data_IF_773492276668
#
_entry.id   IF_773492276668
#
_cell.length_a   1.000
_cell.length_b   1.000
_cell.length_c   1.000
_cell.angle_alpha   90.00
_cell.angle_beta   90.00
_cell.angle_gamma   90.00
#
_symmetry.space_group_name_H-M   'P 1'
#
loop_
_entity.id
_entity.type
_entity.pdbx_description
1 polymer ?
#
# COMPACT_ATOMS: atom_id res chain seq x y z
N UNK A 1 -0.68 22.82 -1.31
CA UNK A 1 -0.73 22.52 0.73
C UNK A 1 -1.27 21.28 0.65
N UNK A 2 -1.74 20.36 1.05
CA UNK A 2 -2.20 19.11 1.88
C UNK A 2 -1.99 17.86 0.25
N UNK A 3 -0.92 17.25 0.06
CA UNK A 3 -1.19 15.54 -0.76
C UNK A 3 -1.21 14.79 0.61
N UNK A 4 -1.70 14.83 1.86
CA UNK A 4 -1.55 14.38 2.71
C UNK A 4 -2.38 12.74 2.77
N UNK A 5 -3.86 13.28 2.15
CA UNK A 5 -4.75 12.08 1.90
C UNK A 5 -4.44 10.61 0.64
N UNK A 6 -3.61 10.96 0.13
CA UNK A 6 -3.32 9.30 -0.70
C UNK A 6 -2.66 8.38 -0.36
N UNK A 7 -1.73 9.52 0.23
CA UNK A 7 -0.40 8.83 1.30
C UNK A 7 -1.00 7.42 2.55
N UNK A 8 -1.66 8.27 3.06
CA UNK A 8 -2.21 7.71 4.68
C UNK A 8 -2.92 6.16 4.04
N UNK A 9 -3.72 6.11 2.78
CA UNK A 9 -4.13 5.02 2.13
C UNK A 9 -2.80 4.07 1.68
N UNK A 10 -2.36 4.53 1.30
CA UNK A 10 -0.63 3.63 0.15
C UNK A 10 0.04 2.98 1.59
N UNK A 11 0.39 3.99 2.65
CA UNK A 11 1.20 3.59 3.50
C UNK A 11 0.32 2.97 4.54
N UNK A 12 -1.07 3.15 4.57
CA UNK A 12 -1.69 2.41 5.96
C UNK A 12 -2.01 0.81 5.62
N UNK A 13 -1.89 0.79 3.94
CA UNK A 13 -1.88 -0.78 3.07
C UNK A 13 -0.34 -1.38 3.12
N UNK A 14 0.76 -0.58 2.84
CA UNK A 14 2.12 -1.21 2.63
C UNK A 14 2.70 -0.74 4.38
N UNK A 15 2.35 -0.61 4.82
CA UNK A 15 2.74 0.08 6.71
C UNK A 15 2.03 -1.63 7.50
N UNK A 16 0.70 -1.76 7.38
CA UNK A 16 0.20 -2.87 7.70
C UNK A 16 0.42 -4.12 7.64
N UNK A 17 0.75 -3.89 6.35
CA UNK A 17 1.25 -5.35 5.76
C UNK A 17 2.89 -5.67 5.90
N UNK A 18 3.98 -4.30 5.98
CA UNK A 18 5.40 -4.58 6.18
C UNK A 18 6.16 -4.14 7.54
N UNK A 19 5.33 -3.63 8.32
CA UNK A 19 5.92 -3.13 9.24
C UNK A 19 5.88 -3.07 10.81
N UNK A 20 4.12 -3.55 10.76
CA UNK A 20 3.73 -4.02 11.82
C UNK A 20 2.99 -2.87 12.74
N UNK A 21 3.26 -1.66 12.21
CA UNK A 21 2.65 -0.47 12.79
C UNK A 21 1.56 -0.46 13.26
N UNK A 22 1.36 0.08 14.62
CA UNK A 22 0.10 0.01 15.44
C UNK A 22 -0.49 0.95 15.11
N UNK A 23 -1.36 1.27 14.53
CA UNK A 23 -2.30 1.94 14.17
C UNK A 23 -3.34 2.26 15.47
N UNK A 24 -2.96 3.48 16.33
CA UNK A 24 -4.83 3.96 17.17
C UNK A 24 -5.79 3.91 15.67
N UNK A 25 -6.91 2.85 15.56
CA UNK A 25 -7.44 2.95 15.37
C UNK A 25 -8.59 4.21 15.57
N UNK A 26 -8.69 4.96 16.88
CA UNK A 26 -9.69 5.68 16.94
C UNK A 26 -9.06 7.50 17.02
N UNK A 27 -7.59 7.32 17.09
CA UNK A 27 -6.88 8.71 17.15
C UNK A 27 -6.84 9.05 15.72
N UNK A 28 -5.85 8.13 15.06
CA UNK A 28 -5.81 8.13 13.88
C UNK A 28 -7.06 8.25 12.47
N UNK A 29 -8.34 8.20 13.08
CA UNK A 29 -9.42 8.22 11.99
C UNK A 29 -10.04 9.84 12.51
N UNK A 30 -9.98 9.70 13.45
CA UNK A 30 -10.18 11.50 13.60
C UNK A 30 -9.12 12.63 13.09
N UNK A 31 -8.07 12.47 13.24
CA UNK A 31 -7.33 12.93 12.52
C UNK A 31 -7.46 13.03 11.39
N UNK A 32 -7.49 12.14 10.25
CA UNK A 32 -7.59 11.86 9.17
C UNK A 32 -9.29 12.62 8.01
N UNK A 33 -10.19 12.55 9.21
CA UNK A 33 -11.44 13.49 8.86
C UNK A 33 -11.04 14.83 9.49
N UNK A 34 -10.45 15.47 10.06
CA UNK A 34 -9.88 16.90 10.37
C UNK A 34 -9.36 17.31 9.26
N UNK A 35 -7.98 16.59 8.90
CA UNK A 35 -7.26 16.38 7.60
C UNK A 35 -8.18 16.69 6.32
N UNK A 36 -9.32 15.76 6.26
CA UNK A 36 -10.07 16.14 4.92
C UNK A 36 -10.59 17.15 4.85
N UNK A 37 -11.84 17.92 5.83
CA UNK A 37 -11.95 19.05 6.29
C UNK A 37 -11.37 20.26 6.09
N UNK A 38 -9.90 20.14 6.63
CA UNK A 38 -9.02 21.20 6.27
C UNK A 38 -8.84 21.36 4.76
N UNK A 39 -8.69 20.22 3.93
CA UNK A 39 -8.64 20.45 2.64
C UNK A 39 -9.53 21.05 2.25
N UNK A 40 -10.53 20.33 2.16
CA UNK A 40 -11.84 21.27 1.37
C UNK A 40 -12.09 22.61 1.38
N UNK A 41 -11.38 23.21 2.95
CA UNK A 41 -11.58 24.31 3.35
C UNK A 41 -10.87 25.29 2.50
N UNK A 42 -8.93 24.49 2.38
CA UNK A 42 -8.16 24.76 1.65
C UNK A 42 -8.75 25.27 0.11
N UNK A 43 -9.20 24.52 -0.25
CA UNK A 43 -9.55 24.50 -1.96
C UNK A 43 -11.27 25.48 -2.30
N UNK A 44 -11.75 26.11 -1.01
CA UNK A 44 -13.18 26.19 -1.51
C UNK A 44 -14.17 25.93 -1.52
N UNK A 45 -13.96 24.54 -0.91
CA UNK A 45 -14.89 23.41 -0.92
C UNK A 45 -15.81 22.81 0.05
N UNK A 46 -15.78 24.12 1.55
CA UNK A 46 -16.25 23.50 2.20
C UNK A 46 -17.47 22.75 2.70
N UNK A 47 -18.34 23.20 1.88
CA UNK A 47 -19.61 22.46 1.73
C UNK A 47 -19.28 21.04 1.48
N UNK A 48 -18.78 20.84 0.67
CA UNK A 48 -18.26 19.23 0.20
C UNK A 48 -17.75 17.94 1.39
N UNK A 49 -17.17 18.72 2.50
CA UNK A 49 -16.61 18.21 3.39
C UNK A 49 -17.24 17.02 4.33
N UNK A 50 -18.38 17.45 4.44
CA UNK A 50 -19.41 16.08 4.77
C UNK A 50 -20.00 15.23 4.45
N UNK A 51 -19.65 15.22 2.71
CA UNK A 51 -19.55 13.88 1.21
C UNK A 51 -18.40 13.08 2.10
N UNK A 52 -17.18 14.47 1.74
CA UNK A 52 -15.91 13.80 1.71
C UNK A 52 -15.38 12.92 3.25
N UNK A 53 -16.26 13.26 4.18
CA UNK A 53 -15.83 12.92 5.25
C UNK A 53 -16.93 11.51 5.70
N UNK A 54 -17.74 10.90 5.03
CA UNK A 54 -18.55 9.78 5.01
C UNK A 54 -18.08 9.04 4.00
N UNK A 55 -17.46 9.97 2.99
CA UNK A 55 -16.76 8.17 1.90
C UNK A 55 -15.15 8.16 2.40
N UNK A 56 -14.72 8.78 3.25
CA UNK A 56 -13.78 8.46 4.42
C UNK A 56 -14.35 7.16 5.30
N UNK A 57 -15.32 7.72 6.27
CA UNK A 57 -15.80 6.80 7.15
C UNK A 57 -16.31 5.34 6.23
N UNK A 58 -17.01 5.20 5.45
CA UNK A 58 -17.49 4.40 4.44
C UNK A 58 -16.38 3.19 4.31
N UNK A 59 -15.03 3.72 3.66
CA UNK A 59 -13.96 3.33 3.42
C UNK A 59 -13.57 2.77 4.22
N UNK A 60 -12.94 3.40 5.66
CA UNK A 60 -12.27 2.93 6.81
C UNK A 60 -13.06 1.70 8.09
N UNK A 61 -14.33 2.20 7.82
CA UNK A 61 -15.17 1.11 8.63
C UNK A 61 -15.23 -0.39 7.70
N UNK A 62 -15.05 -0.35 6.57
CA UNK A 62 -15.17 -1.33 5.89
C UNK A 62 -13.28 -1.92 5.77
N UNK A 63 -12.55 -1.47 5.50
CA UNK A 63 -11.20 -2.09 6.17
C UNK A 63 -10.88 -2.38 7.27
N UNK A 64 -11.28 -1.50 8.75
CA UNK A 64 -11.20 -2.07 9.82
C UNK A 64 -11.49 -3.20 10.19
N UNK A 65 -12.75 -4.03 8.90
CA UNK A 65 -12.90 -5.27 9.20
C UNK A 65 -11.76 -6.54 9.07
N UNK A 66 -11.10 -5.55 8.18
CA UNK A 66 -9.80 -6.82 7.63
C UNK A 66 -8.72 -6.81 8.41
N UNK A 67 -8.23 -5.14 9.09
CA UNK A 67 -7.37 -4.82 9.99
C UNK A 67 -7.59 -5.06 11.42
N UNK A 68 -7.51 -6.33 11.85
CA UNK A 68 -8.50 -6.89 12.91
C UNK A 68 -6.98 -7.81 13.61
N UNK A 69 -7.03 -8.46 14.86
CA UNK A 69 -6.45 -9.45 15.39
C UNK A 69 -6.16 -10.81 14.82
N UNK A 70 -8.30 -10.61 14.32
CA UNK A 70 -8.69 -11.82 13.74
C UNK A 70 -7.45 -12.03 12.74
N UNK A 71 -7.74 -11.27 11.46
CA UNK A 71 -7.32 -11.53 10.35
C UNK A 71 -6.08 -12.18 9.95
N UNK A 72 -4.68 -11.13 11.17
CA UNK A 72 -3.62 -11.65 11.50
C UNK A 72 -3.25 -12.93 11.97
N UNK A 73 -4.67 -13.17 12.95
CA UNK A 73 -4.50 -14.82 13.51
C UNK A 73 -4.87 -15.56 11.99
N UNK A 74 -5.83 -15.19 11.35
CA UNK A 74 -5.93 -16.09 10.32
C UNK A 74 -5.43 -16.18 9.40
N UNK A 75 -4.46 -15.40 8.88
CA UNK A 75 -3.85 -15.61 8.12
C UNK A 75 -2.42 -16.58 8.78
N UNK A 76 -2.01 -16.15 10.35
CA UNK A 76 -0.47 -16.98 10.60
C UNK A 76 -1.53 -18.39 10.70
N UNK A 77 -2.64 -18.55 10.83
CA UNK A 77 -2.85 -20.26 11.35
C UNK A 77 -2.94 -20.82 9.78
N UNK A 78 -3.60 -20.14 8.98
CA UNK A 78 -3.52 -20.60 7.53
C UNK A 78 -1.94 -20.99 6.87
N UNK A 79 -1.38 -19.86 7.07
CA UNK A 79 0.42 -20.56 7.38
C UNK A 79 1.08 -21.77 7.67
N UNK A 80 0.68 -21.69 9.05
CA UNK A 80 1.23 -22.96 9.78
C UNK A 80 0.42 -24.66 9.14
N UNK A 81 -1.22 -24.49 8.63
CA UNK A 81 -1.74 -25.62 8.55
C UNK A 81 -1.79 -25.86 7.23
N UNK A 82 -0.86 -25.09 6.51
CA UNK A 82 -0.44 -25.29 4.71
C UNK A 82 -1.95 -24.73 3.82
N UNK A 83 -3.46 -24.02 4.48
CA UNK A 83 -4.10 -23.58 3.75
C UNK A 83 -3.77 -21.94 3.82
N UNK A 84 -3.21 -21.99 3.00
CA UNK A 84 -2.79 -20.26 2.24
C UNK A 84 -4.14 -20.03 1.18
N UNK A 85 -3.92 -21.07 0.52
CA UNK A 85 -5.21 -20.72 -0.61
C UNK A 85 -6.42 -20.72 -0.11
N UNK A 86 -7.06 -21.56 1.36
CA UNK A 86 -8.27 -20.92 1.68
C UNK A 86 -8.61 -19.40 2.24
N UNK A 87 -7.03 -19.21 2.69
CA UNK A 87 -7.35 -17.86 3.28
C UNK A 87 -7.17 -16.73 2.13
N UNK A 88 -6.61 -16.73 0.97
CA UNK A 88 -6.46 -16.08 0.12
C UNK A 88 -7.54 -16.10 -1.08
N UNK A 89 -8.13 -17.08 -1.44
CA UNK A 89 -9.42 -17.30 -2.24
C UNK A 89 -10.80 -16.33 -1.19
N UNK A 90 -10.70 -16.67 0.20
CA UNK A 90 -11.21 -15.88 0.92
C UNK A 90 -11.32 -14.31 1.06
N UNK A 91 -10.15 -14.07 0.90
CA UNK A 91 -10.16 -12.33 0.84
C UNK A 91 -10.62 -11.81 -0.30
N UNK A 92 -9.44 -12.27 -1.88
CA UNK A 92 -9.24 -11.91 -3.35
C UNK A 92 -10.69 -12.35 -3.72
N UNK A 93 -11.39 -13.07 -3.06
CA UNK A 93 -13.20 -12.83 -3.86
C UNK A 93 -13.82 -11.98 -3.61
N UNK A 94 -13.05 -10.90 -2.21
CA UNK A 94 -13.79 -9.67 -2.00
C UNK A 94 -12.98 -8.20 -3.00
N UNK A 95 -11.84 -8.89 -3.60
CA UNK A 95 -11.67 -7.60 -4.46
C UNK A 95 -12.13 -6.88 -5.13
N UNK A 96 -13.26 -7.09 -5.78
CA UNK A 96 -14.00 -6.09 -6.79
C UNK A 96 -14.72 -5.36 -5.16
N UNK A 97 -15.08 -5.66 -4.26
CA UNK A 97 -15.56 -4.60 -3.05
C UNK A 97 -14.86 -4.12 -2.52
N UNK A 98 -13.64 -4.27 -1.84
CA UNK A 98 -12.23 -3.69 -2.12
C UNK A 98 -12.30 -2.57 -3.00
N UNK A 99 -11.71 -2.91 -4.43
CA UNK A 99 -11.51 -1.68 -5.58
C UNK A 99 -12.73 -0.58 -5.37
N UNK A 100 -13.50 -0.95 -4.95
CA UNK A 100 -15.13 -0.15 -5.29
C UNK A 100 -14.95 0.33 -3.85
N UNK A 101 -14.61 0.09 -2.91
CA UNK A 101 -14.63 1.01 -1.96
C UNK A 101 -13.39 2.14 -1.82
N UNK A 102 -12.06 1.73 -2.72
CA UNK A 102 -11.18 2.57 -2.67
C UNK A 102 -11.90 3.93 -3.76
N UNK A 103 -12.20 3.37 -5.06
CA UNK A 103 -12.62 4.53 -5.48
C UNK A 103 -13.76 5.08 -5.35
N UNK A 104 -14.41 4.70 -4.49
CA UNK A 104 -15.82 5.74 -3.57
C UNK A 104 -15.34 6.20 -2.73
N UNK A 105 -14.46 5.93 -2.17
CA UNK A 105 -13.08 7.05 -1.07
C UNK A 105 -12.60 8.20 -2.07
N UNK A 106 -12.25 7.61 -2.49
CA UNK A 106 -11.54 8.76 -3.61
C UNK A 106 -11.95 9.60 -4.48
N UNK A 107 -13.64 9.05 -5.23
CA UNK A 107 -14.66 10.12 -5.67
C UNK A 107 -14.81 11.23 -4.60
N UNK A 108 -15.59 10.48 -3.88
CA UNK A 108 -15.56 11.08 -2.39
C UNK A 108 -14.87 12.81 -2.38
N UNK A 109 -13.52 12.47 -2.20
CA UNK A 109 -12.58 13.58 -2.32
C UNK A 109 -12.18 14.39 -3.45
N UNK A 110 -12.76 14.27 -4.61
CA UNK A 110 -12.60 14.86 -5.92
C UNK A 110 -13.04 16.37 -5.40
N UNK A 111 -14.47 16.48 -4.88
CA UNK A 111 -14.72 18.21 -5.16
C UNK A 111 -13.71 18.71 -4.07
N UNK A 112 -13.18 18.36 -3.11
CA UNK A 112 -12.30 18.99 -2.46
C UNK A 112 -10.90 18.82 -3.06
N UNK A 113 -10.75 18.68 -3.82
CA UNK A 113 -8.95 18.47 -4.88
C UNK A 113 -9.24 19.59 -5.73
N UNK A 114 -8.07 20.08 -5.94
CA UNK A 114 -7.59 21.36 -7.47
C UNK A 114 -7.12 20.18 -8.25
N UNK A 115 -7.45 20.66 -9.51
CA UNK A 115 -7.41 19.96 -10.66
C UNK A 115 -6.18 19.07 -11.30
N UNK A 116 -5.01 19.76 -10.79
CA UNK A 116 -3.77 19.13 -10.79
C UNK A 116 -3.89 17.89 -9.80
N UNK A 117 -4.40 17.44 -8.52
CA UNK A 117 -3.89 16.68 -7.57
C UNK A 117 -5.25 15.68 -7.80
N UNK A 118 -6.20 16.22 -9.04
CA UNK A 118 -7.16 15.42 -9.50
C UNK A 118 -6.91 14.46 -9.84
N UNK A 119 -6.04 14.59 -10.88
CA UNK A 119 -5.17 13.51 -12.07
C UNK A 119 -4.39 13.00 -11.40
N UNK A 120 -3.54 13.11 -10.43
CA UNK A 120 -2.86 12.10 -9.68
C UNK A 120 -3.92 11.35 -9.04
N UNK A 121 -5.05 11.35 -8.14
CA UNK A 121 -5.53 10.70 -7.65
C UNK A 121 -6.43 10.10 -8.48
N UNK A 122 -6.85 10.26 -9.73
CA UNK A 122 -7.30 9.05 -10.92
C UNK A 122 -6.04 8.10 -11.31
N UNK A 123 -5.11 8.80 -11.27
CA UNK A 123 -3.86 7.94 -11.34
C UNK A 123 -3.68 6.53 -10.32
N UNK A 124 -3.77 7.05 -9.46
CA UNK A 124 -3.74 6.69 -7.70
C UNK A 124 -4.28 5.67 -7.67
N UNK A 125 -5.77 5.86 -7.99
CA UNK A 125 -6.77 4.81 -8.19
C UNK A 125 -6.66 3.74 -8.85
N UNK A 126 -6.27 3.64 -10.15
CA UNK A 126 -6.45 3.09 -10.90
C UNK A 126 -5.16 1.98 -10.84
N UNK A 127 -4.01 2.33 -10.59
CA UNK A 127 -2.72 1.76 -10.16
C UNK A 127 -2.92 1.08 -9.26
N UNK A 128 -4.12 1.31 -7.53
CA UNK A 128 -4.51 0.70 -6.54
C UNK A 128 -5.20 -0.32 -7.19
N UNK A 129 -6.11 -0.33 -8.22
CA UNK A 129 -7.18 -1.16 -8.55
C UNK A 129 -6.00 -2.26 -9.48
N UNK A 130 -5.02 -2.14 -9.86
CA UNK A 130 -4.23 -2.98 -10.31
C UNK A 130 -3.19 -3.99 -9.91
N UNK A 131 -2.84 -2.82 -8.68
CA UNK A 131 -2.33 -3.96 -7.76
C UNK A 131 -3.13 -5.04 -7.06
N UNK A 132 -4.22 -4.20 -7.00
CA UNK A 132 -5.02 -5.53 -6.49
C UNK A 132 -5.54 -6.84 -6.93
N UNK A 133 -5.85 -6.44 -8.55
CA UNK A 133 -5.64 -7.41 -9.41
C UNK A 133 -4.69 -8.31 -9.73
N UNK A 134 -3.06 -7.53 -9.56
CA UNK A 134 -1.98 -8.26 -9.42
C UNK A 134 -1.58 -9.41 -8.45
N UNK A 135 -1.83 -9.04 -7.33
CA UNK A 135 -2.30 -9.98 -6.25
C UNK A 135 -2.89 -10.76 -5.79
N UNK A 136 -4.28 -10.39 -6.07
CA UNK A 136 -5.01 -11.66 -6.46
C UNK A 136 -5.84 -12.34 -7.89
N UNK A 137 -4.67 -12.01 -8.39
CA UNK A 137 -4.23 -12.70 -9.91
C UNK A 137 -4.95 -14.79 -9.43
N UNK A 138 -5.44 -15.40 -10.15
CA UNK A 138 -5.99 -16.92 -9.61
C UNK A 138 -6.12 -17.39 -8.32
N UNK A 139 -6.67 -16.19 -7.53
CA UNK A 139 -6.79 -16.38 -6.10
C UNK A 139 -5.81 -16.36 -4.93
N UNK A 140 -4.83 -15.16 -5.66
CA UNK A 140 -3.27 -15.30 -4.98
C UNK A 140 -2.25 -15.89 -5.23
N UNK A 141 -2.24 -17.04 -6.24
CA UNK A 141 -1.36 -17.63 -6.47
C UNK A 141 -0.21 -16.82 -6.67
N UNK A 142 0.54 -15.79 -6.68
CA UNK A 142 1.84 -15.20 -6.34
C UNK A 142 1.88 -15.00 -5.07
N UNK A 143 1.31 -14.03 -4.40
CA UNK A 143 1.85 -14.41 -2.85
C UNK A 143 1.63 -15.85 -2.33
N UNK A 144 0.93 -16.36 -2.24
CA UNK A 144 0.90 -18.10 -2.06
C UNK A 144 2.16 -18.55 -2.42
N UNK A 145 2.78 -18.35 -3.43
CA UNK A 145 4.05 -18.96 -4.03
C UNK A 145 4.88 -18.22 -3.08
N UNK A 146 4.84 -16.87 -3.46
CA UNK A 146 6.64 -16.47 -2.51
C UNK A 146 6.28 -16.70 -0.99
N UNK A 147 5.15 -17.00 -0.03
CA UNK A 147 4.92 -17.52 1.13
C UNK A 147 5.26 -19.04 0.99
N UNK A 148 4.92 -19.85 0.28
CA UNK A 148 5.48 -20.98 0.48
C UNK A 148 6.27 -21.28 0.37
N UNK A 149 7.01 -21.02 -0.22
CA UNK A 149 8.65 -20.80 -0.78
C UNK A 149 9.49 -20.38 0.25
N UNK A 150 9.20 -19.62 1.27
CA UNK A 150 9.67 -19.25 2.49
C UNK A 150 10.70 -17.97 2.33
N UNK A 151 10.19 -17.58 1.07
CA UNK A 151 10.09 -15.78 0.73
C UNK A 151 10.47 -14.86 1.76
N UNK A 152 9.33 -14.98 2.36
CA UNK A 152 9.18 -13.88 3.61
C UNK A 152 9.44 -14.61 4.91
N UNK A 153 9.64 -16.01 5.20
CA UNK A 153 11.00 -16.18 6.10
C UNK A 153 12.12 -15.65 6.32
N UNK A 154 12.79 -15.74 4.60
CA UNK A 154 13.70 -15.45 4.37
C UNK A 154 14.04 -14.12 5.00
N UNK A 155 13.26 -13.28 4.41
CA UNK A 155 13.63 -11.82 4.96
C UNK A 155 13.34 -11.47 5.71
N UNK A 156 12.27 -12.31 6.39
CA UNK A 156 12.35 -11.52 8.46
C UNK A 156 13.40 -12.15 8.68
N UNK A 157 14.36 -13.18 8.51
CA UNK A 157 15.40 -13.84 9.01
C UNK A 157 16.60 -12.56 8.73
N UNK A 158 16.71 -11.88 7.87
CA UNK A 158 17.14 -10.74 7.05
C UNK A 158 16.97 -9.38 7.31
N UNK A 159 16.22 -9.03 7.73
CA UNK A 159 15.46 -7.82 8.01
C UNK A 159 16.15 -6.66 8.33
N UNK A 160 17.28 -6.52 9.05
CA UNK A 160 18.14 -6.02 9.21
C UNK A 160 18.89 -5.48 7.77
N UNK A 161 19.72 -6.71 7.21
CA UNK A 161 20.68 -5.97 6.02
C UNK A 161 19.04 -5.84 5.14
N UNK A 162 18.40 -5.61 5.31
CA UNK A 162 17.06 -4.65 4.36
C UNK A 162 17.04 -3.62 4.38
N UNK A 163 17.29 -3.21 5.69
CA UNK A 163 16.69 -2.08 6.63
C UNK A 163 18.44 -0.99 6.25
N UNK A 164 19.31 -2.14 6.85
CA UNK A 164 20.49 -1.28 6.17
C UNK A 164 21.06 -0.86 5.26
N UNK A 165 19.97 -2.03 3.97
CA UNK A 165 20.46 -1.41 2.25
C UNK A 165 19.33 0.03 2.30
N UNK A 166 18.20 -0.17 2.84
CA UNK A 166 17.46 1.20 2.93
C UNK A 166 18.33 2.28 3.20
N UNK A 167 18.27 2.04 4.39
CA UNK A 167 19.07 3.58 5.08
C UNK A 167 20.17 4.04 4.59
N UNK A 168 21.02 2.95 3.67
CA UNK A 168 22.53 3.33 2.91
C UNK A 168 21.89 4.31 1.71
N UNK A 169 20.63 3.83 0.88
CA UNK A 169 20.29 4.26 -0.12
C UNK A 169 19.34 5.71 -0.22
N UNK A 170 18.86 5.87 1.61
CA UNK A 170 18.44 7.19 2.05
C UNK A 170 19.25 8.33 2.73
N UNK A 171 20.49 7.78 2.61
CA UNK A 171 21.58 8.34 3.12
C UNK A 171 21.50 10.26 2.82
N UNK A 172 21.30 10.37 1.47
CA UNK A 172 21.11 11.90 1.02
C UNK A 172 19.90 12.47 1.22
N UNK A 173 18.46 11.51 2.07
CA UNK A 173 17.48 12.69 1.93
C UNK A 173 17.42 12.80 3.28
N UNK A 174 17.13 14.69 3.26
CA UNK A 174 17.37 15.44 4.07
C UNK A 174 16.20 15.67 5.13
N UNK A 175 15.76 15.77 6.40
CA UNK A 175 14.26 16.10 6.90
C UNK A 175 13.32 17.18 6.39
N UNK A 176 13.90 17.75 5.65
CA UNK A 176 13.02 18.84 4.66
C UNK A 176 12.12 18.53 3.16
N UNK A 177 12.81 16.81 2.93
CA UNK A 177 12.23 17.05 2.12
C UNK A 177 10.46 16.41 1.88
N UNK A 178 10.08 17.43 1.05
CA UNK A 178 8.68 16.87 1.40
C UNK A 178 8.13 15.69 0.71
N UNK A 179 7.74 14.92 1.93
CA UNK A 179 7.38 13.78 2.07
C UNK A 179 6.34 13.14 0.50
N UNK A 180 5.43 14.54 0.33
CA UNK A 180 4.90 14.27 -1.07
C UNK A 180 4.95 14.11 -2.44
N UNK A 181 6.33 14.34 -2.70
CA UNK A 181 7.15 13.65 -4.13
C UNK A 181 6.51 12.58 -4.45
N UNK A 182 5.84 12.59 -5.19
CA UNK A 182 5.72 11.45 -5.98
C UNK A 182 6.52 10.05 -6.26
N UNK A 183 7.79 11.01 -7.28
CA UNK A 183 9.16 10.18 -7.59
C UNK A 183 9.45 9.96 -6.65
N UNK A 184 10.15 10.54 -5.35
CA UNK A 184 10.37 10.17 -4.19
C UNK A 184 9.70 9.43 -3.67
N UNK A 185 8.22 9.17 -3.73
CA UNK A 185 7.72 7.98 -3.47
C UNK A 185 7.74 6.87 -3.95
N UNK A 186 7.90 6.51 -5.21
CA UNK A 186 7.99 5.73 -6.12
C UNK A 186 9.56 5.12 -5.85
N UNK A 187 11.00 6.00 -5.66
CA UNK A 187 11.81 5.65 -5.59
C UNK A 187 11.71 4.94 -4.37
N UNK A 188 11.58 5.48 -2.89
CA UNK A 188 11.34 5.10 -1.66
C UNK A 188 10.95 3.35 -1.76
N UNK A 189 9.89 3.50 -2.48
CA UNK A 189 9.27 1.85 -2.46
C UNK A 189 9.77 0.98 -3.69
N UNK A 190 10.63 1.65 -4.42
CA UNK A 190 11.57 0.88 -5.37
C UNK A 190 12.71 0.29 -4.13
N UNK A 191 13.31 1.29 -3.55
CA UNK A 191 14.57 1.19 -2.76
C UNK A 191 14.40 -0.14 -1.99
N UNK A 192 12.67 -0.08 -0.98
CA UNK A 192 12.61 -1.15 -0.50
C UNK A 192 12.61 -2.48 -1.33
N UNK A 193 11.71 -2.80 -2.18
CA UNK A 193 11.88 -3.70 -3.07
C UNK A 193 13.43 -4.33 -3.42
N UNK A 194 13.69 -3.30 -3.85
CA UNK A 194 15.15 -3.77 -4.52
C UNK A 194 16.20 -4.23 -3.62
N UNK A 195 16.04 -3.69 -2.24
CA UNK A 195 17.08 -3.99 -1.18
C UNK A 195 16.50 -5.24 -0.61
N UNK A 196 15.14 -5.78 -0.54
CA UNK A 196 14.51 -7.44 -0.37
C UNK A 196 14.59 -8.33 -1.50
N UNK A 197 14.70 -7.98 -2.72
CA UNK A 197 15.39 -8.74 -3.54
C UNK A 197 16.90 -8.99 -3.65
N UNK A 198 17.48 -8.14 -3.61
CA UNK A 198 18.90 -8.19 -3.39
C UNK A 198 19.43 -9.01 -2.49
N UNK A 199 18.33 -9.21 -1.11
CA UNK A 199 18.93 -9.79 0.08
C UNK A 199 18.64 -11.67 -0.41
N UNK A 200 17.10 -11.20 -1.12
CA UNK A 200 16.50 -12.80 -1.70
C UNK A 200 17.47 -13.41 -2.64
N UNK A 201 17.93 -12.70 -3.22
CA UNK A 201 18.97 -13.14 -4.27
C UNK A 201 20.17 -13.95 -3.74
N UNK A 202 20.66 -13.93 -2.41
CA UNK A 202 21.62 -15.12 -1.78
C UNK A 202 20.69 -15.80 -1.25
N UNK A 203 19.70 -16.03 -1.70
CA UNK A 203 19.03 -17.49 -1.33
C UNK A 203 19.01 -18.37 -2.35
N UNK A 204 18.87 -19.60 -1.87
CA UNK A 204 18.61 -20.48 -3.45
C UNK A 204 16.90 -20.39 -3.61
N UNK A 205 16.35 -19.54 -3.27
CA UNK A 205 14.80 -19.71 -3.42
C UNK A 205 14.30 -18.92 -5.07
N UNK A 206 14.34 -19.49 -6.12
CA UNK A 206 14.59 -19.18 -7.25
C UNK A 206 13.07 -18.42 -7.45
N UNK A 207 12.35 -19.70 -6.60
CA UNK A 207 11.38 -18.63 -7.08
C UNK A 207 10.35 -17.98 -6.81
N UNK A 208 10.86 -17.46 -5.41
CA UNK A 208 10.55 -16.53 -4.75
C UNK A 208 11.02 -14.95 -4.93
N UNK A 209 12.63 -15.20 -5.85
CA UNK A 209 13.12 -14.06 -6.15
C UNK A 209 12.09 -13.55 -7.61
N UNK A 210 11.92 -15.16 -8.01
CA UNK A 210 10.87 -15.00 -9.34
C UNK A 210 10.07 -13.82 -9.28
N UNK A 211 8.86 -14.35 -7.89
CA UNK A 211 8.19 -13.34 -7.45
C UNK A 211 8.23 -11.86 -7.13
N UNK A 212 9.43 -11.72 -6.51
CA UNK A 212 9.83 -10.46 -6.02
C UNK A 212 10.17 -9.72 -7.37
N UNK A 213 10.86 -10.50 -7.95
CA UNK A 213 11.58 -9.28 -9.24
C UNK A 213 9.56 -9.28 -10.40
N UNK A 214 8.93 -10.00 -10.14
CA UNK A 214 7.55 -9.49 -11.08
C UNK A 214 6.79 -8.93 -10.49
N UNK A 215 7.06 -8.53 -8.90
CA UNK A 215 6.40 -7.38 -7.92
C UNK A 215 7.32 -5.98 -8.22
N UNK A 216 8.09 -5.95 -8.46
CA UNK A 216 9.21 -4.48 -8.57
C UNK A 216 8.72 -4.36 -10.04
N UNK A 217 8.73 -5.40 -11.24
CA UNK A 217 8.08 -4.29 -12.50
C UNK A 217 7.32 -4.54 -12.66
N UNK A 218 5.94 -5.33 -11.86
CA UNK A 218 4.79 -4.81 -11.55
C UNK A 218 4.69 -3.33 -11.15
N UNK A 219 5.30 -3.02 -9.95
CA UNK A 219 5.29 -1.65 -9.35
C UNK A 219 6.19 -0.39 -10.21
N UNK A 220 6.53 -1.18 -11.07
CA UNK A 220 7.62 0.15 -11.70
C UNK A 220 6.94 0.04 -13.01
N UNK A 221 6.58 -0.86 -13.85
CA UNK A 221 5.82 -0.59 -15.13
C UNK A 221 4.21 -0.76 -15.19
N UNK A 222 3.41 -1.22 -14.44
CA UNK A 222 1.88 -1.39 -14.30
C UNK A 222 1.15 -0.51 -13.03
N UNK A 223 1.96 0.62 -12.41
CA UNK A 223 1.24 1.49 -11.48
C UNK A 223 1.49 3.34 -12.19
N UNK A 224 1.34 3.88 -11.21
CA UNK A 224 1.60 5.56 -11.30
C UNK A 224 3.24 5.62 -11.27
N UNK A 225 3.43 4.60 -11.27
CA UNK A 225 5.04 4.85 -11.00
C UNK A 225 6.21 4.59 -11.86
N UNK A 226 5.43 4.15 -13.46
CA UNK A 226 6.13 3.63 -14.50
C UNK A 226 6.74 4.58 -15.31
N UNK A 227 6.41 6.08 -14.89
CA UNK A 227 7.52 6.85 -15.36
C UNK A 227 8.24 7.77 -14.39
N UNK A 228 7.75 7.52 -12.69
CA UNK A 228 8.00 7.82 -11.55
C UNK A 228 8.92 7.91 -11.35
N UNK A 229 9.54 7.13 -11.09
CA UNK A 229 11.31 6.21 -10.79
C UNK A 229 12.22 6.79 -11.46
N UNK A 230 13.28 7.61 -10.65
CA UNK A 230 14.36 8.36 -11.21
C UNK A 230 15.28 7.40 -11.02
N UNK A 231 15.79 6.55 -12.08
CA UNK A 231 16.50 5.85 -11.44
C UNK A 231 18.14 6.41 -11.02
N UNK A 232 18.11 6.60 -9.88
CA UNK A 232 19.25 7.19 -8.78
C UNK A 232 20.71 6.66 -9.47
#
# INVERSE_FOLDING_TARGET
MNTIMTKVLIVAFLAVATLGYKVDKTSDAEKFKLGIRALCKSNNAEEEATQAVAAFESFYNYFATFATDAFAYEFWEAKNKGELNKFFNKYCSKAQEIKTGISTFFGGLYPCLHSTVRNDVTADNAATAEFIDYFCHNDGERPIAFLTEGGSDYLKKNSGYVSDCVTEKRKNITENDNPFDVYRFCGRVVDVFSCALKILEESPLKNAINQGQSLVTFFTKHTFCKDRVKTV
#
